data_IF_763090133960
#
_entry.id   IF_763090133960
#
_cell.length_a   1.000
_cell.length_b   1.000
_cell.length_c   1.000
_cell.angle_alpha   90.00
_cell.angle_beta   90.00
_cell.angle_gamma   90.00
#
_symmetry.space_group_name_H-M   'P 1'
#
loop_
_entity.id
_entity.type
_entity.pdbx_description
1 polymer ?
#
# COMPACT_ATOMS: atom_id res chain seq x y z
N UNK A 1 21.00 44.64 3.34
CA UNK A 1 20.26 43.47 3.08
C UNK A 1 19.35 43.68 2.23
N UNK A 2 19.24 43.08 0.76
CA UNK A 2 18.61 42.56 -0.27
C UNK A 2 16.84 42.46 0.53
N UNK A 3 16.08 43.06 0.11
CA UNK A 3 14.48 43.28 0.31
C UNK A 3 14.00 41.52 -0.37
N UNK A 4 12.92 41.19 -0.02
CA UNK A 4 12.70 39.97 -0.64
C UNK A 4 12.12 40.45 -1.95
N UNK A 5 12.30 39.62 -2.97
CA UNK A 5 11.55 39.85 -4.73
C UNK A 5 10.29 40.59 -4.55
N UNK A 6 9.35 41.22 -5.08
CA UNK A 6 8.03 42.13 -5.10
C UNK A 6 7.08 41.20 -4.93
N UNK A 7 7.18 40.33 -5.57
CA UNK A 7 6.39 39.03 -6.11
C UNK A 7 5.52 38.11 -4.57
N UNK A 8 6.90 37.83 -3.73
CA UNK A 8 7.10 37.42 -2.78
C UNK A 8 6.57 38.19 -1.44
N UNK A 9 6.68 39.70 -1.58
CA UNK A 9 6.47 40.94 -0.37
C UNK A 9 4.67 40.62 -0.88
N UNK A 10 4.27 40.30 -2.46
CA UNK A 10 2.55 40.75 -2.24
C UNK A 10 1.99 39.45 -1.98
N UNK A 11 2.56 38.25 -2.19
CA UNK A 11 2.17 36.74 -1.25
C UNK A 11 2.01 36.89 -0.12
N UNK A 12 2.96 37.27 1.07
CA UNK A 12 2.94 37.86 2.38
C UNK A 12 1.63 38.55 2.58
N UNK A 13 1.81 39.38 1.90
CA UNK A 13 0.85 40.80 2.18
C UNK A 13 -0.66 40.36 1.81
N UNK A 14 -1.23 39.14 1.01
CA UNK A 14 -2.34 38.59 0.56
C UNK A 14 -2.75 37.94 1.71
N UNK A 15 -1.83 36.84 2.17
CA UNK A 15 -1.69 35.97 3.09
C UNK A 15 -2.00 36.68 4.53
N UNK A 16 -1.05 37.32 4.86
CA UNK A 16 -1.09 38.55 5.71
C UNK A 16 -2.93 39.21 6.39
N UNK A 17 -3.31 39.75 5.11
CA UNK A 17 -5.05 40.33 5.03
C UNK A 17 -5.88 38.87 5.28
N UNK A 18 -5.42 37.79 4.73
CA UNK A 18 -6.61 37.00 4.50
C UNK A 18 -6.46 36.33 6.03
N UNK A 19 -5.51 36.04 6.75
CA UNK A 19 -5.32 35.67 8.04
C UNK A 19 -5.89 36.34 9.11
N UNK A 20 -5.78 38.22 9.21
CA UNK A 20 -6.12 38.68 9.79
C UNK A 20 -8.00 38.86 9.37
N UNK A 21 -8.86 38.73 8.29
CA UNK A 21 -10.01 38.59 8.01
C UNK A 21 -10.36 37.72 8.59
N UNK A 22 -9.97 36.56 8.70
CA UNK A 22 -10.33 34.99 9.24
C UNK A 22 -10.33 35.13 10.59
N UNK A 23 -9.29 35.74 10.93
CA UNK A 23 -9.25 36.32 12.27
C UNK A 23 -10.38 37.03 13.24
N UNK A 24 -10.62 38.03 12.48
CA UNK A 24 -11.14 38.89 13.01
C UNK A 24 -12.90 38.44 12.57
N UNK A 25 -13.18 37.68 11.28
CA UNK A 25 -14.36 36.83 11.21
C UNK A 25 -14.33 35.54 10.62
N UNK A 26 -14.48 34.94 11.79
CA UNK A 26 -14.06 33.50 11.83
C UNK A 26 -15.40 32.75 11.37
N UNK A 27 -16.73 33.51 10.73
CA UNK A 27 -17.91 33.06 10.28
C UNK A 27 -17.53 32.29 8.87
N UNK A 28 -17.01 32.68 8.21
CA UNK A 28 -16.91 31.80 6.68
C UNK A 28 -16.21 30.12 7.17
N UNK A 29 -15.43 30.29 8.14
CA UNK A 29 -14.84 29.12 8.56
C UNK A 29 -15.65 27.82 9.32
N UNK A 30 -16.71 28.93 10.45
CA UNK A 30 -17.47 28.31 11.52
C UNK A 30 -18.70 27.35 10.59
N UNK A 31 -18.98 28.23 9.28
CA UNK A 31 -20.44 28.06 7.88
C UNK A 31 -19.94 26.76 7.86
N UNK A 32 -18.36 26.39 7.20
CA UNK A 32 -17.90 24.99 6.40
C UNK A 32 -18.32 23.97 7.65
N UNK A 33 -18.90 23.70 8.56
CA UNK A 33 -19.18 22.76 9.90
C UNK A 33 -20.26 21.79 9.56
N UNK A 34 -19.80 20.72 9.54
CA UNK A 34 -21.29 19.42 9.32
C UNK A 34 -22.48 19.27 10.16
N UNK A 35 -21.47 20.14 11.15
CA UNK A 35 -22.07 19.92 12.56
C UNK A 35 -22.66 21.22 13.04
N UNK A 36 -24.05 21.50 13.34
CA UNK A 36 -24.13 22.64 14.32
C UNK A 36 -23.26 22.69 15.45
N UNK A 37 -22.26 23.43 15.22
CA UNK A 37 -21.85 23.63 16.70
C UNK A 37 -22.21 24.57 17.16
N UNK A 38 -22.44 24.19 19.01
CA UNK A 38 -23.62 24.26 20.11
C UNK A 38 -22.82 26.24 19.98
N UNK A 39 -24.12 27.40 19.83
CA UNK A 39 -23.49 28.60 19.90
C UNK A 39 -22.43 29.19 20.56
N UNK A 40 -21.38 28.99 19.66
CA UNK A 40 -19.98 28.97 20.29
C UNK A 40 -19.67 30.61 19.70
N UNK A 41 -19.84 31.38 20.62
CA UNK A 41 -19.79 33.00 20.36
C UNK A 41 -18.27 33.33 20.49
N UNK A 42 -17.27 32.93 19.33
CA UNK A 42 -15.94 33.35 19.87
C UNK A 42 -15.79 34.15 20.59
N UNK A 43 -15.73 35.38 20.73
CA UNK A 43 -15.81 36.54 21.25
C UNK A 43 -16.70 36.89 22.57
N UNK A 44 -16.15 36.37 23.43
CA UNK A 44 -16.73 36.99 24.42
C UNK A 44 -16.29 38.03 25.95
N UNK A 45 -16.60 38.63 25.94
CA UNK A 45 -15.83 39.49 27.44
C UNK A 45 -15.12 38.94 28.31
N UNK A 46 -15.29 37.40 28.99
CA UNK A 46 -14.58 36.72 29.67
C UNK A 46 -13.54 36.09 29.12
N UNK A 47 -13.79 35.87 27.71
CA UNK A 47 -12.32 35.09 26.98
C UNK A 47 -11.23 35.85 26.27
N UNK A 48 -12.26 37.35 25.98
CA UNK A 48 -10.90 38.75 25.47
C UNK A 48 -10.72 38.92 27.01
N UNK A 49 -10.88 38.85 28.28
CA UNK A 49 -10.09 39.32 29.39
C UNK A 49 -9.29 38.00 29.69
N UNK A 50 -9.72 36.93 29.88
CA UNK A 50 -8.56 35.83 29.83
C UNK A 50 -7.77 35.96 29.07
N UNK A 51 -7.76 35.93 27.79
CA UNK A 51 -6.45 35.72 26.65
C UNK A 51 -5.90 36.92 26.97
N UNK A 52 -6.22 38.66 27.16
CA UNK A 52 -5.63 39.21 27.47
C UNK A 52 -4.35 39.33 28.76
N UNK A 53 -5.11 38.84 30.08
CA UNK A 53 -4.12 38.48 31.15
C UNK A 53 -3.52 37.65 30.95
N UNK A 54 -3.60 36.24 30.21
CA UNK A 54 -2.54 35.14 29.34
C UNK A 54 -1.53 36.19 28.55
N UNK A 55 -1.89 36.92 27.83
CA UNK A 55 -0.62 37.25 26.61
C UNK A 55 -0.05 38.35 27.76
N UNK A 56 -0.63 39.04 28.41
CA UNK A 56 -0.34 40.29 29.37
C UNK A 56 0.75 39.91 30.58
N UNK A 57 0.63 38.58 31.17
CA UNK A 57 1.20 37.87 32.24
C UNK A 57 2.53 37.20 31.10
N UNK A 58 2.34 36.68 29.98
CA UNK A 58 4.13 35.75 29.32
C UNK A 58 4.78 36.77 28.74
N UNK A 59 4.39 38.56 28.20
CA UNK A 59 4.74 39.87 28.18
C UNK A 59 5.24 40.02 29.66
N UNK A 60 4.86 40.26 30.28
CA UNK A 60 5.58 40.67 31.47
C UNK A 60 6.64 39.47 32.17
N UNK A 61 6.50 38.30 32.18
CA UNK A 61 7.20 37.14 32.43
C UNK A 61 8.65 37.06 30.88
N UNK A 62 8.80 37.32 30.19
CA UNK A 62 9.47 37.88 28.55
C UNK A 62 10.28 39.08 29.41
N UNK A 63 9.61 40.16 29.82
CA UNK A 63 10.26 41.87 30.14
C UNK A 63 11.08 41.02 31.41
N UNK A 64 10.74 40.23 32.33
CA UNK A 64 11.43 40.30 33.87
C UNK A 64 12.35 38.83 33.31
N UNK A 65 12.56 38.20 32.14
CA UNK A 65 13.22 37.40 32.01
C UNK A 65 14.40 37.85 30.92
N UNK A 66 14.12 38.74 30.24
CA UNK A 66 14.72 39.34 29.02
C UNK A 66 16.37 39.19 29.72
N UNK A 67 17.05 39.08 30.16
CA UNK A 67 18.43 39.43 30.92
C UNK A 67 18.97 37.43 30.49
N UNK A 68 18.15 36.98 30.86
CA UNK A 68 18.20 35.49 31.22
C UNK A 68 18.38 35.06 29.69
N UNK A 69 17.42 35.17 28.91
CA UNK A 69 16.90 35.23 27.25
C UNK A 69 17.51 35.49 26.56
N UNK A 70 18.96 36.48 26.67
CA UNK A 70 19.64 37.14 25.59
C UNK A 70 20.18 35.76 24.49
N UNK A 71 19.99 36.36 23.34
CA UNK A 71 20.70 35.57 22.34
C UNK A 71 22.18 35.31 23.04
N UNK A 72 22.87 33.75 23.42
CA UNK A 72 24.02 33.95 22.75
C UNK A 72 24.01 33.28 21.77
N UNK A 73 25.85 33.53 21.66
CA UNK A 73 26.19 33.24 19.77
C UNK A 73 26.46 31.67 20.05
N UNK A 74 25.12 31.26 19.08
CA UNK A 74 25.15 29.86 18.97
C UNK A 74 24.33 29.60 17.47
N UNK A 75 24.50 28.90 16.69
CA UNK A 75 23.79 28.10 15.57
C UNK A 75 22.73 27.15 16.66
N UNK A 76 21.43 27.54 16.34
CA UNK A 76 20.66 27.03 16.55
C UNK A 76 20.19 25.93 15.21
N UNK A 77 20.12 24.67 15.91
CA UNK A 77 20.32 23.52 14.93
C UNK A 77 18.58 23.19 14.95
N UNK A 78 17.68 23.53 13.56
CA UNK A 78 16.41 23.05 14.07
C UNK A 78 16.47 21.74 13.87
N UNK A 79 15.25 21.41 14.33
CA UNK A 79 14.47 20.10 14.52
C UNK A 79 14.18 19.40 12.48
N UNK A 80 14.10 20.16 11.69
CA UNK A 80 13.73 20.21 10.04
C UNK A 80 15.32 19.68 10.10
N UNK A 81 16.91 19.79 10.01
CA UNK A 81 17.83 19.25 10.27
C UNK A 81 17.52 17.45 10.37
N UNK A 82 16.70 17.25 10.93
CA UNK A 82 16.41 15.33 11.14
C UNK A 82 15.53 15.41 10.18
N UNK A 83 14.60 15.72 9.27
CA UNK A 83 13.86 15.31 8.30
C UNK A 83 14.89 15.94 7.22
N UNK A 84 15.35 16.80 6.66
CA UNK A 84 16.14 17.02 5.50
C UNK A 84 17.36 15.92 5.08
N UNK A 85 17.89 15.49 6.23
CA UNK A 85 19.31 14.68 6.66
C UNK A 85 18.48 13.00 6.78
N UNK A 86 17.78 12.59 7.37
CA UNK A 86 17.30 11.30 7.41
C UNK A 86 16.44 11.10 6.25
N UNK A 87 15.64 11.95 5.91
CA UNK A 87 14.40 11.80 4.82
C UNK A 87 15.27 11.01 3.47
N UNK A 88 16.49 11.35 2.83
CA UNK A 88 17.57 10.69 1.42
C UNK A 88 17.55 9.27 2.20
N UNK A 89 18.03 8.51 3.37
CA UNK A 89 18.12 8.21 4.40
C UNK A 89 17.16 6.88 4.20
N UNK A 90 15.60 7.25 5.24
CA UNK A 90 14.81 6.53 4.42
C UNK A 90 14.31 5.80 3.42
N UNK A 91 14.28 6.93 2.74
CA UNK A 91 13.99 6.65 1.30
C UNK A 91 14.86 5.55 0.11
N UNK A 92 16.39 5.75 0.63
CA UNK A 92 17.03 4.43 -0.08
C UNK A 92 16.69 3.10 0.76
N UNK A 93 16.40 3.60 1.95
CA UNK A 93 16.40 1.80 2.70
C UNK A 93 14.89 1.29 2.32
N UNK A 94 13.37 2.06 1.88
CA UNK A 94 12.57 1.76 1.28
C UNK A 94 12.96 1.21 -0.21
N UNK A 95 13.58 1.97 -0.99
CA UNK A 95 13.64 1.70 -2.19
C UNK A 95 14.43 -0.04 -2.34
N UNK A 96 15.43 0.03 -1.62
CA UNK A 96 15.89 -0.72 -1.46
C UNK A 96 15.44 -2.55 -1.04
N UNK A 97 14.54 -2.24 0.22
CA UNK A 97 14.20 -3.35 0.45
C UNK A 97 12.69 -3.80 -0.66
N UNK A 98 12.16 -2.78 -0.77
CA UNK A 98 11.45 -2.80 -1.91
C UNK A 98 11.70 -3.39 -2.97
N UNK A 99 13.19 -3.23 -3.76
CA UNK A 99 13.49 -4.04 -5.13
C UNK A 99 14.15 -5.59 -4.17
N UNK A 100 14.47 -5.70 -2.89
CA UNK A 100 14.71 -7.02 -2.06
C UNK A 100 13.31 -8.08 -2.51
N UNK A 101 12.13 -7.32 -1.92
CA UNK A 101 11.31 -7.76 -2.00
C UNK A 101 10.39 -8.39 -3.51
N UNK A 102 10.80 -7.17 -4.52
CA UNK A 102 10.13 -7.54 -5.44
C UNK A 102 10.85 -8.92 -6.37
N UNK A 103 11.96 -8.76 -6.52
CA UNK A 103 12.60 -9.66 -6.52
C UNK A 103 12.82 -10.89 -5.95
N UNK A 104 12.37 -10.97 -4.86
CA UNK A 104 12.15 -12.11 -4.14
C UNK A 104 10.59 -12.89 -4.97
N UNK A 105 9.69 -11.75 -5.09
CA UNK A 105 8.38 -11.91 -5.50
C UNK A 105 8.46 -12.94 -6.89
N UNK A 106 9.20 -11.96 -7.75
CA UNK A 106 9.57 -11.71 -9.21
C UNK A 106 10.03 -13.90 -9.61
N UNK A 107 11.32 -14.31 -8.61
CA UNK A 107 11.77 -15.39 -8.54
C UNK A 107 10.81 -16.42 -7.99
N UNK A 108 10.07 -16.05 -6.86
CA UNK A 108 9.23 -17.21 -6.71
C UNK A 108 7.81 -17.99 -7.47
N UNK A 109 7.62 -16.40 -8.15
CA UNK A 109 6.64 -16.58 -9.58
C UNK A 109 7.11 -17.13 -10.69
N UNK A 110 8.58 -16.85 -11.16
CA UNK A 110 8.91 -17.32 -11.93
C UNK A 110 9.54 -19.15 -11.56
N UNK A 111 9.70 -19.46 -10.26
CA UNK A 111 9.97 -21.04 -9.73
C UNK A 111 8.63 -21.65 -10.06
N UNK A 112 7.55 -20.97 -9.42
CA UNK A 112 6.05 -21.89 -9.64
C UNK A 112 5.67 -21.91 -10.87
N UNK A 113 6.16 -20.56 -11.48
CA UNK A 113 5.21 -20.90 -13.01
C UNK A 113 6.36 -21.93 -14.01
N UNK A 114 7.38 -22.66 -13.57
CA UNK A 114 8.39 -23.61 -14.36
C UNK A 114 8.03 -24.72 -13.65
N UNK A 115 7.64 -24.94 -11.84
CA UNK A 115 7.31 -26.11 -11.71
C UNK A 115 5.97 -26.61 -12.04
N UNK A 116 5.02 -25.65 -12.30
CA UNK A 116 3.85 -25.73 -12.83
C UNK A 116 3.56 -25.89 -14.23
N UNK A 117 4.37 -25.39 -15.22
CA UNK A 117 4.78 -25.91 -16.53
C UNK A 117 5.32 -27.29 -16.89
N UNK A 118 6.59 -27.82 -15.56
CA UNK A 118 7.28 -28.89 -15.99
C UNK A 118 5.89 -30.15 -14.96
N UNK A 119 5.11 -29.83 -14.37
CA UNK A 119 3.93 -30.65 -13.72
C UNK A 119 2.94 -30.76 -14.85
N UNK A 120 2.32 -30.06 -15.26
CA UNK A 120 1.48 -29.68 -16.61
C UNK A 120 1.54 -30.70 -17.77
N UNK A 121 3.68 -30.68 -18.19
CA UNK A 121 3.90 -31.36 -19.40
C UNK A 121 3.90 -33.15 -19.07
N UNK A 122 4.93 -33.26 -17.91
CA UNK A 122 4.93 -34.23 -17.27
C UNK A 122 3.73 -35.45 -16.53
N UNK A 123 2.98 -34.47 -16.24
CA UNK A 123 1.77 -35.00 -14.93
C UNK A 123 1.33 -36.41 -15.77
N UNK A 124 0.52 -35.87 -17.10
CA UNK A 124 -0.78 -36.55 -17.98
C UNK A 124 -0.16 -37.52 -18.28
N UNK A 125 1.30 -37.28 -18.96
CA UNK A 125 2.01 -38.81 -19.73
C UNK A 125 2.30 -39.75 -18.48
N UNK A 126 2.95 -39.13 -17.21
CA UNK A 126 2.86 -40.48 -15.85
C UNK A 126 1.72 -41.28 -15.61
N UNK A 127 0.87 -40.15 -15.50
CA UNK A 127 -0.52 -40.58 -15.05
C UNK A 127 -1.10 -41.96 -16.21
N UNK A 128 -1.12 -41.29 -17.59
CA UNK A 128 -1.56 -42.50 -18.64
C UNK A 128 -0.82 -43.61 -18.62
N UNK A 129 0.67 -43.16 -18.27
CA UNK A 129 1.74 -44.58 -18.59
C UNK A 129 1.66 -45.59 -16.99
N UNK A 130 1.22 -44.77 -15.86
CA UNK A 130 0.55 -45.42 -14.94
C UNK A 130 -0.83 -45.94 -14.95
N UNK A 131 -1.79 -45.67 -15.00
CA UNK A 131 -3.43 -46.34 -15.74
C UNK A 131 -2.78 -47.28 -16.80
N UNK A 132 -2.40 -47.35 -17.76
CA UNK A 132 -2.42 -48.52 -18.93
C UNK A 132 -1.79 -49.51 -18.13
N UNK A 133 -0.34 -49.26 -17.18
CA UNK A 133 0.16 -50.11 -16.62
C UNK A 133 -0.49 -50.92 -15.19
N UNK A 134 -1.31 -50.26 -15.01
CA UNK A 134 -2.69 -50.56 -13.84
C UNK A 134 -3.42 -51.26 -14.18
N UNK A 135 -3.49 -51.35 -15.71
CA UNK A 135 -5.02 -52.00 -16.59
C UNK A 135 -3.96 -53.43 -17.02
N UNK A 136 -2.52 -53.54 -17.49
CA UNK A 136 -2.10 -54.28 -18.46
C UNK A 136 -2.55 -55.61 -18.19
N UNK A 137 -2.86 -56.30 -16.79
CA UNK A 137 -3.05 -57.79 -17.11
C UNK A 137 -4.56 -57.95 -17.32
N UNK A 138 -5.33 -57.11 -17.21
CA UNK A 138 -6.59 -57.41 -18.09
C UNK A 138 -7.11 -56.71 -19.43
N UNK A 139 -5.39 -56.10 -20.30
CA UNK A 139 -5.80 -55.60 -21.61
C UNK A 139 -4.92 -56.58 -22.71
N UNK A 140 -4.38 -57.38 -22.10
CA UNK A 140 -3.98 -58.54 -22.69
C UNK A 140 -2.68 -57.70 -24.21
N UNK A 141 -2.58 -57.80 -25.18
CA UNK A 141 -1.81 -58.26 -26.01
C UNK A 141 -2.09 -56.38 -26.87
N UNK A 142 -3.01 -55.92 -26.54
CA UNK A 142 -3.60 -54.25 -26.70
C UNK A 142 -2.93 -53.28 -25.93
N UNK A 143 -2.54 -54.12 -24.34
CA UNK A 143 -2.12 -52.92 -23.67
C UNK A 143 -0.97 -52.45 -24.01
N UNK A 144 0.39 -52.96 -24.70
CA UNK A 144 1.43 -52.21 -25.58
C UNK A 144 0.87 -50.81 -26.95
N UNK A 145 -0.37 -51.19 -27.21
CA UNK A 145 -0.47 -50.37 -28.28
C UNK A 145 -1.09 -49.62 -27.80
N UNK A 146 -2.23 -49.82 -27.14
CA UNK A 146 -2.75 -48.71 -26.09
C UNK A 146 -1.85 -47.72 -25.20
N UNK A 147 -0.63 -48.06 -24.44
CA UNK A 147 0.60 -47.42 -24.62
C UNK A 147 1.21 -46.22 -25.36
N UNK A 148 1.50 -46.86 -26.40
CA UNK A 148 2.00 -45.99 -27.18
C UNK A 148 0.81 -44.98 -28.13
N UNK A 149 -0.56 -45.12 -28.17
CA UNK A 149 -1.35 -44.48 -28.46
C UNK A 149 -1.54 -43.23 -27.00
N UNK A 150 -1.43 -43.51 -25.91
CA UNK A 150 -1.27 -42.69 -24.78
C UNK A 150 -0.26 -41.63 -24.79
N UNK A 151 1.14 -42.31 -25.04
CA UNK A 151 1.82 -41.48 -25.07
C UNK A 151 2.17 -40.38 -26.33
N UNK A 152 1.45 -41.03 -27.72
CA UNK A 152 1.36 -39.95 -28.77
C UNK A 152 0.45 -38.94 -28.53
N UNK A 153 -1.23 -39.42 -27.60
CA UNK A 153 -1.68 -38.39 -27.36
C UNK A 153 -1.33 -37.49 -26.18
N UNK A 154 -0.38 -37.67 -25.34
CA UNK A 154 -0.30 -36.75 -24.42
C UNK A 154 0.80 -35.63 -24.81
N UNK A 155 1.68 -36.16 -25.98
CA UNK A 155 2.66 -35.24 -26.28
C UNK A 155 1.84 -34.11 -27.31
N UNK A 156 0.44 -34.38 -28.00
CA UNK A 156 0.01 -33.93 -28.67
C UNK A 156 -1.34 -32.90 -28.68
N UNK A 157 -1.31 -32.65 -27.05
CA UNK A 157 -2.69 -32.37 -26.44
C UNK A 157 -3.89 -32.96 -26.90
N UNK A 158 -4.06 -33.80 -28.08
CA UNK A 158 -5.29 -34.65 -27.72
C UNK A 158 -5.55 -35.83 -27.18
N UNK A 159 -5.92 -35.48 -26.07
CA UNK A 159 -6.62 -35.96 -24.92
C UNK A 159 -7.67 -37.18 -25.45
N UNK A 160 -7.59 -38.52 -25.73
CA UNK A 160 -8.73 -39.45 -26.11
C UNK A 160 -10.10 -39.22 -25.68
N UNK A 161 -10.89 -38.63 -26.35
CA UNK A 161 -12.23 -38.25 -25.83
C UNK A 161 -13.07 -38.84 -24.28
N UNK A 162 -12.44 -40.28 -24.54
CA UNK A 162 -13.09 -41.55 -23.59
C UNK A 162 -12.44 -40.84 -22.50
N UNK A 163 -11.36 -40.69 -22.25
CA UNK A 163 -10.48 -39.85 -20.68
C UNK A 163 -11.24 -38.55 -20.39
N UNK A 164 -11.33 -37.57 -21.07
CA UNK A 164 -12.02 -36.22 -20.51
C UNK A 164 -13.96 -36.61 -20.14
N UNK A 165 -14.19 -37.43 -21.14
CA UNK A 165 -15.61 -37.97 -20.58
C UNK A 165 -15.95 -38.58 -19.30
N UNK A 166 -14.96 -39.80 -18.55
CA UNK A 166 -14.88 -40.29 -17.83
C UNK A 166 -14.19 -39.07 -16.41
N UNK A 167 -13.24 -38.42 -16.78
CA UNK A 167 -13.02 -37.16 -15.56
C UNK A 167 -14.09 -36.26 -15.40
N UNK A 168 -14.60 -35.91 -16.37
CA UNK A 168 -16.24 -35.08 -16.63
C UNK A 168 -16.97 -35.62 -15.48
N UNK A 169 -17.49 -37.21 -15.74
CA UNK A 169 -18.37 -37.86 -15.32
C UNK A 169 -17.83 -38.23 -14.03
N UNK A 170 -17.18 -38.40 -13.55
CA UNK A 170 -16.71 -38.49 -12.12
C UNK A 170 -16.34 -37.41 -11.52
N UNK A 171 -16.18 -36.14 -12.05
CA UNK A 171 -16.20 -34.90 -10.95
C UNK A 171 -17.83 -34.36 -11.18
N UNK A 172 -18.67 -34.71 -12.12
CA UNK A 172 -20.52 -34.62 -11.63
C UNK A 172 -20.83 -35.48 -10.85
N UNK A 173 -20.31 -36.86 -10.36
CA UNK A 173 -20.51 -37.75 -9.89
C UNK A 173 -20.35 -36.99 -8.12
N UNK A 174 -19.03 -36.99 -7.96
CA UNK A 174 -18.52 -36.56 -7.00
C UNK A 174 -19.00 -34.97 -6.52
N UNK A 175 -19.07 -34.27 -7.49
CA UNK A 175 -20.26 -33.04 -6.89
C UNK A 175 -21.60 -33.44 -6.58
N UNK A 176 -22.12 -34.53 -7.02
CA UNK A 176 -23.30 -34.89 -6.51
C UNK A 176 -23.82 -35.47 -5.21
N UNK A 177 -22.70 -36.60 -4.96
CA UNK A 177 -22.35 -37.01 -3.65
C UNK A 177 -22.00 -36.12 -2.43
N UNK A 178 -21.51 -34.79 -2.75
CA UNK A 178 -21.12 -34.02 -1.68
C UNK A 178 -22.31 -33.02 -1.61
N UNK A 179 -23.51 -33.07 -2.43
CA UNK A 179 -24.66 -32.02 -2.35
C UNK A 179 -25.62 -33.12 -1.94
N UNK A 180 -25.59 -34.32 -1.48
CA UNK A 180 -26.62 -35.60 -1.05
C UNK A 180 -26.29 -35.80 0.35
#
# INVERSE_FOLDING_TARGET
VREAPPAALLGMGILAVSCLLLGVYPAPLLALLPYPAPAFVPFTPARIAATLELLTFAGLFFAVYAPVLRRQPGITLDTDWFYRAGGPVLYRLADTAGRGLGAFFSDLAARTATALDRFTRHGPSRLASLIVGLFSPLLGQDAERLRQEAARAAATWTIPAGVTLAAALAGLCLILALVV
#
